data_IF_094074813715
#
_entry.id   IF_094074813715
#
_cell.length_a   1.000
_cell.length_b   1.000
_cell.length_c   1.000
_cell.angle_alpha   90.00
_cell.angle_beta   90.00
_cell.angle_gamma   90.00
#
_symmetry.space_group_name_H-M   'P 1'
#
loop_
_entity.id
_entity.type
_entity.pdbx_description
1 polymer ?
#
# COMPACT_ATOMS: atom_id res chain seq x y z
N UNK A 1 -8.56 -5.70 -16.00
CA UNK A 1 -9.97 -5.77 -15.52
C UNK A 1 -9.58 -7.12 -13.92
N UNK A 2 -10.47 -6.39 -12.98
CA UNK A 2 -10.27 -7.14 -11.47
C UNK A 2 -10.49 -8.59 -11.43
N UNK A 3 -10.12 -9.74 -11.28
CA UNK A 3 -10.48 -10.55 -11.13
C UNK A 3 -10.89 -11.14 -9.32
N UNK A 4 -12.22 -11.17 -9.24
CA UNK A 4 -13.08 -11.35 -8.10
C UNK A 4 -11.97 -12.43 -7.25
N UNK A 5 -11.83 -13.44 -7.70
CA UNK A 5 -11.10 -14.25 -6.73
C UNK A 5 -9.71 -14.17 -6.38
N UNK A 6 -9.06 -12.99 -6.17
CA UNK A 6 -7.59 -12.01 -6.23
C UNK A 6 -7.91 -11.91 -4.90
N UNK A 7 -7.26 -12.86 -4.29
CA UNK A 7 -6.79 -12.49 -2.80
C UNK A 7 -5.66 -12.57 -2.56
N UNK A 8 -4.80 -11.48 -2.21
CA UNK A 8 -3.27 -11.46 -1.96
C UNK A 8 -3.24 -11.80 -0.03
N UNK A 9 -2.37 -12.43 -0.04
CA UNK A 9 -2.15 -12.49 1.48
C UNK A 9 -1.54 -11.71 2.51
N UNK A 10 -0.77 -10.75 1.35
CA UNK A 10 0.16 -9.30 2.26
C UNK A 10 -0.12 -7.91 1.12
N UNK A 11 -0.21 -7.09 1.36
CA UNK A 11 0.30 -5.53 0.60
C UNK A 11 1.56 -5.96 0.24
N UNK A 12 2.65 -7.04 0.79
CA UNK A 12 4.01 -7.37 -0.09
C UNK A 12 3.96 -8.21 -1.12
N UNK A 13 2.55 -8.89 -0.45
CA UNK A 13 2.51 -9.84 -1.91
C UNK A 13 1.68 -9.29 -3.14
N UNK A 14 0.90 -8.33 -2.94
CA UNK A 14 0.58 -7.31 -4.06
C UNK A 14 1.47 -6.38 -4.66
N UNK A 15 2.46 -6.26 -3.45
CA UNK A 15 3.65 -5.58 -4.55
C UNK A 15 4.78 -6.35 -5.62
N UNK A 16 4.67 -7.38 -4.82
CA UNK A 16 5.58 -8.06 -6.14
C UNK A 16 4.96 -8.28 -6.93
N UNK A 17 3.30 -8.84 -6.66
CA UNK A 17 2.47 -9.02 -7.96
C UNK A 17 2.54 -7.70 -8.98
N UNK A 18 2.37 -6.96 -8.37
CA UNK A 18 1.94 -5.58 -8.92
C UNK A 18 3.36 -5.11 -9.61
N UNK A 19 4.64 -5.37 -9.33
CA UNK A 19 6.17 -5.04 -9.40
C UNK A 19 6.10 -6.04 -11.08
N UNK A 20 5.87 -7.82 -10.81
CA UNK A 20 6.14 -8.05 -12.02
C UNK A 20 5.23 -7.85 -12.95
N UNK A 21 4.05 -7.50 -12.99
CA UNK A 21 3.09 -7.21 -14.04
C UNK A 21 3.61 -5.86 -14.84
N UNK A 22 4.11 -4.94 -13.97
CA UNK A 22 4.52 -3.73 -14.19
C UNK A 22 5.96 -4.42 -15.44
N UNK A 23 6.81 -5.12 -14.77
CA UNK A 23 7.98 -5.47 -15.62
C UNK A 23 7.64 -6.58 -16.98
N UNK A 24 6.55 -6.76 -16.82
CA UNK A 24 5.88 -7.70 -18.52
C UNK A 24 5.37 -6.09 -19.18
N UNK A 25 5.28 -5.16 -18.66
CA UNK A 25 4.93 -4.06 -19.95
C UNK A 25 6.12 -3.15 -19.92
N UNK A 26 6.68 -3.25 -18.89
CA UNK A 26 7.64 -2.02 -18.73
C UNK A 26 8.69 -2.84 -18.44
N UNK A 27 9.70 -3.84 -19.39
CA UNK A 27 11.05 -4.78 -18.47
C UNK A 27 12.01 -3.90 -17.84
N UNK A 28 12.29 -2.44 -18.31
CA UNK A 28 13.45 -1.74 -17.58
C UNK A 28 13.09 -0.46 -17.24
N UNK A 29 13.66 0.19 -16.19
CA UNK A 29 13.33 1.72 -15.55
C UNK A 29 13.90 2.87 -16.46
N UNK A 30 13.64 3.76 -16.64
CA UNK A 30 12.92 4.36 -15.31
C UNK A 30 11.99 4.34 -15.27
N UNK A 31 11.34 4.21 -13.94
CA UNK A 31 9.98 4.20 -13.94
C UNK A 31 9.28 4.82 -12.89
N UNK A 32 7.68 5.71 -13.07
CA UNK A 32 7.09 6.76 -12.49
C UNK A 32 6.11 6.04 -12.07
N UNK A 33 5.87 6.36 -10.83
CA UNK A 33 4.68 5.68 -9.99
C UNK A 33 3.89 6.53 -9.48
N UNK A 34 2.62 6.32 -9.42
CA UNK A 34 1.95 7.69 -8.15
C UNK A 34 1.02 6.30 -7.72
N UNK A 35 0.78 6.64 -6.17
CA UNK A 35 -0.34 5.96 -5.45
C UNK A 35 -1.03 6.73 -4.63
N UNK A 36 -2.15 6.70 -4.33
CA UNK A 36 -3.44 7.60 -3.71
C UNK A 36 -4.03 6.68 -2.73
N UNK A 37 -3.89 7.25 -1.29
CA UNK A 37 -4.38 6.36 -0.28
C UNK A 37 -3.68 5.30 0.11
N UNK A 38 -4.03 4.20 0.48
CA UNK A 38 -3.72 2.55 0.15
C UNK A 38 -2.50 2.23 -0.64
N UNK A 39 -2.74 2.92 -1.93
CA UNK A 39 -1.77 3.03 -2.95
C UNK A 39 -0.52 3.51 -2.64
N UNK A 40 -0.48 4.71 -1.87
CA UNK A 40 0.62 5.06 -1.64
C UNK A 40 1.89 4.31 -0.40
N UNK A 41 1.44 3.12 0.27
CA UNK A 41 1.85 2.59 0.74
C UNK A 41 2.38 1.22 -0.35
N UNK A 42 1.46 1.09 -1.25
CA UNK A 42 1.71 -0.10 -2.43
C UNK A 42 2.58 0.26 -2.84
N UNK A 43 2.77 1.80 -3.47
CA UNK A 43 4.03 2.58 -4.56
C UNK A 43 5.23 2.65 -4.12
N UNK A 44 5.45 2.68 -2.42
CA UNK A 44 6.75 2.46 -1.76
C UNK A 44 7.00 0.98 -1.34
N UNK A 45 5.83 -0.01 -1.87
CA UNK A 45 6.40 -0.99 -1.74
C UNK A 45 6.88 -2.03 -3.03
N UNK A 46 6.24 -1.82 -4.04
CA UNK A 46 6.81 -1.68 -5.56
C UNK A 46 8.14 -1.28 -5.97
N UNK A 47 8.03 0.63 -5.41
CA UNK A 47 9.38 0.66 -5.83
C UNK A 47 10.59 -0.08 -5.20
N UNK A 48 10.26 -0.38 -3.88
CA UNK A 48 11.59 -0.69 -3.32
C UNK A 48 12.23 -2.62 -4.26
N UNK A 49 10.59 -2.75 -4.12
CA UNK A 49 11.10 -3.98 -4.83
C UNK A 49 11.60 -4.14 -6.27
N UNK A 50 11.33 -3.04 -6.87
CA UNK A 50 12.42 -3.02 -8.24
C UNK A 50 13.67 -2.44 -8.04
N UNK A 51 13.80 -1.09 -7.32
CA UNK A 51 15.39 -0.87 -6.62
C UNK A 51 15.75 -2.68 -6.29
N UNK A 52 15.18 -2.81 -5.65
CA UNK A 52 16.25 -4.17 -5.04
C UNK A 52 16.09 -5.27 -6.35
N UNK A 53 15.61 -5.60 -7.50
CA UNK A 53 16.10 -5.82 -8.58
C UNK A 53 16.47 -5.15 -9.22
N UNK A 54 17.76 -4.15 -8.60
CA UNK A 54 18.55 -3.34 -10.37
C UNK A 54 17.82 -2.24 -10.30
N UNK A 55 16.67 -1.99 -10.67
CA UNK A 55 16.17 -1.10 -11.51
C UNK A 55 16.44 0.34 -11.27
N UNK A 56 15.96 1.34 -11.95
CA UNK A 56 16.01 2.84 -11.25
C UNK A 56 14.06 3.11 -11.24
N UNK A 57 13.87 3.81 -10.27
CA UNK A 57 12.97 4.44 -10.29
C UNK A 57 13.02 5.82 -9.89
N UNK A 58 12.27 6.70 -11.35
CA UNK A 58 12.52 8.36 -11.05
C UNK A 58 12.03 8.96 -10.21
N UNK A 59 10.49 8.58 -10.04
CA UNK A 59 9.42 9.35 -9.34
C UNK A 59 8.66 8.46 -8.25
N UNK A 60 8.66 8.42 -7.26
CA UNK A 60 7.52 7.57 -6.58
C UNK A 60 6.63 8.90 -5.78
N UNK A 61 5.74 9.42 -6.35
CA UNK A 61 4.32 10.01 -5.88
C UNK A 61 2.89 9.61 -5.12
N UNK A 62 3.43 10.26 -3.92
CA UNK A 62 2.23 9.41 -3.09
C UNK A 62 1.21 10.64 -2.78
N UNK A 63 -0.24 10.72 -3.38
CA UNK A 63 -1.52 11.88 -3.06
C UNK A 63 -2.20 11.19 -1.89
N UNK A 64 -1.97 12.10 -0.83
CA UNK A 64 -3.26 12.41 0.28
C UNK A 64 -2.93 10.21 0.66
N UNK A 65 -2.19 10.20 1.48
CA UNK A 65 -1.72 8.26 2.00
C UNK A 65 -0.84 8.94 2.73
N UNK A 66 -1.43 7.60 3.71
CA UNK A 66 -0.91 7.42 5.17
C UNK A 66 0.23 7.32 4.73
N UNK A 67 1.62 7.57 5.39
CA UNK A 67 3.40 7.46 5.53
C UNK A 67 3.58 6.27 6.94
N UNK A 68 3.47 5.18 7.24
CA UNK A 68 4.05 4.97 8.67
C UNK A 68 5.40 5.34 9.18
N UNK A 69 5.13 5.68 10.10
CA UNK A 69 6.59 6.33 10.97
C UNK A 69 6.53 7.77 10.64
N UNK A 70 5.72 8.36 10.03
CA UNK A 70 5.64 10.01 10.19
C UNK A 70 4.56 10.43 11.33
N UNK A 71 3.49 9.39 11.50
CA UNK A 71 2.81 9.42 13.29
C UNK A 71 3.93 8.76 14.73
N UNK A 72 3.88 8.77 15.21
CA UNK A 72 4.76 8.26 16.50
C UNK A 72 4.59 6.84 16.18
N UNK A 73 5.36 5.95 16.42
CA UNK A 73 5.41 4.20 16.52
C UNK A 73 4.79 4.04 17.82
N UNK A 74 3.85 4.14 17.41
CA UNK A 74 2.31 4.06 18.29
C UNK A 74 1.54 2.59 17.92
N UNK A 75 0.54 2.63 19.06
CA UNK A 75 -0.38 1.40 18.54
C UNK A 75 -1.20 1.14 17.05
N UNK A 76 -0.18 0.28 16.60
CA UNK A 76 -0.55 0.38 14.93
C UNK A 76 -2.59 0.09 14.89
N UNK A 77 -2.98 -0.37 15.66
CA UNK A 77 -4.44 -0.73 16.29
C UNK A 77 -5.25 0.51 16.15
N UNK A 78 -4.14 1.56 16.70
CA UNK A 78 -5.29 2.84 17.18
C UNK A 78 -4.95 3.54 15.21
N UNK A 79 -3.60 3.57 14.91
CA UNK A 79 -3.61 4.30 13.57
C UNK A 79 -4.79 3.57 12.58
N UNK A 80 -4.67 2.34 12.31
CA UNK A 80 -5.52 1.61 11.99
C UNK A 80 -7.19 1.72 12.19
N UNK A 81 -7.40 2.15 12.84
CA UNK A 81 -8.72 2.51 13.54
C UNK A 81 -9.21 3.69 13.20
N UNK A 82 -8.12 5.06 13.07
CA UNK A 82 -7.89 6.16 12.59
C UNK A 82 -8.32 6.22 11.15
N UNK A 83 -7.44 5.56 10.71
CA UNK A 83 -7.55 5.40 9.04
C UNK A 83 -9.04 5.23 8.59
N UNK A 84 -9.62 3.86 9.43
CA UNK A 84 -11.00 3.40 8.78
C UNK A 84 -11.84 4.35 9.45
N UNK A 85 -11.45 4.97 10.51
CA UNK A 85 -12.79 6.20 10.81
C UNK A 85 -13.01 7.11 9.76
N UNK A 86 -11.60 7.74 8.90
CA UNK A 86 -11.49 8.56 8.16
C UNK A 86 -11.64 8.30 7.00
N UNK A 87 -11.27 6.73 6.38
CA UNK A 87 -11.82 6.22 5.05
C UNK A 87 -13.43 5.91 5.09
N UNK A 88 -13.68 5.37 6.16
CA UNK A 88 -14.94 4.67 6.07
C UNK A 88 -16.29 5.85 6.24
N UNK A 89 -15.74 6.76 7.68
CA UNK A 89 -16.87 7.22 8.01
C UNK A 89 -17.62 7.06 9.18
N UNK A 90 -17.25 5.75 9.64
CA UNK A 90 -17.42 4.58 10.88
C UNK A 90 -16.99 5.21 12.34
N UNK A 91 -18.41 5.35 13.28
CA UNK A 91 -18.29 5.39 14.29
C UNK A 91 -16.67 4.68 15.20
N UNK A 92 -16.11 4.99 15.83
CA UNK A 92 -14.55 4.26 16.65
C UNK A 92 -15.14 2.74 17.09
N UNK A 93 -15.78 2.56 17.65
CA UNK A 93 -16.56 0.77 18.19
C UNK A 93 -16.53 0.13 17.17
N UNK A 94 -17.19 0.09 16.24
CA UNK A 94 -17.36 -0.89 15.02
C UNK A 94 -15.96 -0.87 14.18
N UNK A 95 -14.92 0.11 14.17
CA UNK A 95 -13.39 0.03 13.61
C UNK A 95 -12.50 -1.29 15.03
N UNK A 96 -13.21 -0.48 15.79
CA UNK A 96 -12.18 -1.40 17.23
C UNK A 96 -12.65 -2.98 16.99
N UNK A 97 -13.94 -3.75 16.80
CA UNK A 97 -14.53 -4.43 16.49
C UNK A 97 -13.65 -5.81 15.21
N UNK A 98 -13.45 -4.88 14.27
CA UNK A 98 -13.01 -5.58 13.01
C UNK A 98 -11.53 -6.03 13.45
N UNK A 99 -11.09 -4.89 14.21
CA UNK A 99 -9.60 -5.26 14.69
C UNK A 99 -9.36 -6.03 15.94
N UNK A 100 -10.27 -6.16 16.83
CA UNK A 100 -10.22 -7.47 18.37
C UNK A 100 -10.47 -8.55 17.23
N UNK A 101 -11.14 -9.09 16.37
CA UNK A 101 -11.36 -10.44 15.96
C UNK A 101 -10.78 -11.35 15.32
N UNK A 102 -9.44 -10.87 15.43
CA UNK A 102 -8.42 -12.40 15.19
C UNK A 102 -7.69 -12.50 16.29
#
# INVERSE_FOLDING_TARGET
>A
MLDPQWQDASLLAMAQAYTQRIRTQQPEGPYYLLGWSLGGALTQLVAHELETQGQTVAFAGLVDSYVAGTAEAGNWREDLADFLKFVLGQPSEEAQSLIASK
#
